data_IF_383222212285
#
_entry.id   IF_383222212285
#
_cell.length_a   1.000
_cell.length_b   1.000
_cell.length_c   1.000
_cell.angle_alpha   90.00
_cell.angle_beta   90.00
_cell.angle_gamma   90.00
#
_symmetry.space_group_name_H-M   'P 1'
#
loop_
_entity.id
_entity.type
_entity.pdbx_description
1 polymer ?
#
# COMPACT_ATOMS: atom_id res chain seq x y z
N UNK A 1 7.51 -5.50 3.66
CA UNK A 1 7.79 -6.70 4.08
C UNK A 1 6.89 -6.77 5.72
N UNK A 2 5.97 -7.58 5.89
CA UNK A 2 5.36 -7.78 7.19
C UNK A 2 6.54 -8.23 8.08
N UNK A 3 6.36 -8.07 9.29
CA UNK A 3 6.89 -8.56 10.73
C UNK A 3 7.02 -10.42 11.12
N UNK A 4 5.49 -10.95 10.94
CA UNK A 4 5.41 -11.74 10.98
C UNK A 4 5.01 -12.89 9.77
N UNK A 5 5.06 -12.81 8.49
CA UNK A 5 5.53 -13.82 7.83
C UNK A 5 6.57 -13.64 7.04
N UNK A 6 7.13 -11.85 6.89
CA UNK A 6 8.64 -11.69 5.74
C UNK A 6 7.70 -11.91 4.21
N UNK A 7 6.65 -11.85 4.12
CA UNK A 7 6.09 -11.48 3.20
C UNK A 7 5.82 -10.07 2.68
N UNK A 8 6.07 -9.63 1.29
CA UNK A 8 5.45 -8.46 0.92
C UNK A 8 4.09 -8.24 0.92
N UNK A 9 3.62 -6.94 1.03
CA UNK A 9 2.09 -7.00 1.18
C UNK A 9 1.96 -5.33 1.01
N UNK A 10 0.85 -5.08 0.47
CA UNK A 10 0.47 -3.39 0.33
C UNK A 10 0.40 -3.03 1.62
N UNK A 11 0.56 -1.63 1.90
CA UNK A 11 0.47 -1.10 3.27
C UNK A 11 -1.40 -1.25 3.40
N UNK A 12 -1.83 -1.95 3.87
CA UNK A 12 -3.45 -1.29 4.69
C UNK A 12 -3.44 -2.52 5.89
N UNK A 13 -5.00 -1.66 5.85
CA UNK A 13 -5.72 -2.64 7.69
C UNK A 13 -6.83 -2.29 7.77
N UNK A 14 -7.21 -2.20 9.30
CA UNK A 14 -8.69 -2.43 9.64
C UNK A 14 -9.13 -1.41 9.85
N UNK A 15 -10.80 -1.16 8.56
CA UNK A 15 -11.43 0.48 9.16
C UNK A 15 -11.51 0.20 10.31
N UNK A 16 -11.42 1.32 11.35
CA UNK A 16 -12.27 1.41 12.71
C UNK A 16 -13.22 1.93 12.81
N UNK A 17 -14.44 1.54 13.90
CA UNK A 17 -15.90 1.68 13.87
C UNK A 17 -16.03 3.36 13.47
N UNK A 18 -16.85 3.53 12.69
CA UNK A 18 -17.38 4.96 12.49
C UNK A 18 -15.99 5.61 11.28
N UNK A 19 -14.70 5.52 10.96
CA UNK A 19 -13.81 5.71 10.00
C UNK A 19 -14.14 5.62 8.88
N UNK A 20 -14.41 6.77 8.05
CA UNK A 20 -13.93 6.65 6.52
C UNK A 20 -13.17 5.87 5.68
N UNK A 21 -13.56 4.81 5.05
CA UNK A 21 -12.41 4.16 3.91
C UNK A 21 -11.52 5.08 3.51
N UNK A 22 -11.40 6.21 3.18
CA UNK A 22 -10.37 7.04 2.70
C UNK A 22 -9.57 7.53 3.87
N UNK A 23 -9.95 7.59 5.12
CA UNK A 23 -9.02 8.60 5.70
C UNK A 23 -8.40 7.07 6.37
N UNK A 24 -9.29 5.47 6.55
CA UNK A 24 -8.15 4.43 6.86
C UNK A 24 -7.77 4.04 5.80
N UNK A 25 -7.05 4.51 4.35
CA UNK A 25 -5.96 3.89 3.59
C UNK A 25 -5.13 4.93 4.27
N UNK A 26 -4.84 6.06 3.95
CA UNK A 26 -4.21 7.17 4.33
C UNK A 26 -3.54 6.58 5.57
N UNK A 27 -4.17 6.73 6.74
CA UNK A 27 -3.77 6.54 7.94
C UNK A 27 -3.16 5.47 7.96
N UNK A 28 -2.94 3.99 7.49
CA UNK A 28 -2.68 3.08 7.21
C UNK A 28 -1.39 3.27 6.44
N UNK A 29 -1.42 3.73 5.32
CA UNK A 29 -0.21 4.05 4.55
C UNK A 29 1.07 4.76 5.04
N UNK A 30 0.40 5.76 6.27
CA UNK A 30 1.02 6.46 6.86
C UNK A 30 2.08 5.61 7.83
N UNK A 31 1.04 4.91 8.82
CA UNK A 31 1.52 4.18 10.10
C UNK A 31 2.53 3.20 9.49
N UNK A 32 2.33 2.42 8.56
CA UNK A 32 3.51 1.38 8.10
C UNK A 32 4.53 1.80 7.01
N UNK A 33 4.49 2.35 6.24
CA UNK A 33 5.57 3.16 5.52
C UNK A 33 6.02 4.80 6.00
N UNK A 34 5.60 5.37 7.30
CA UNK A 34 6.05 6.68 6.99
C UNK A 34 6.46 6.86 8.33
N UNK A 35 6.95 6.06 8.85
CA UNK A 35 7.39 6.21 10.70
C UNK A 35 9.01 6.68 10.67
N UNK A 36 8.86 8.05 11.07
CA UNK A 36 10.91 9.07 11.36
C UNK A 36 10.49 9.36 12.73
N UNK A 37 9.81 8.45 13.48
CA UNK A 37 10.35 8.52 15.09
C UNK A 37 9.56 9.92 15.72
N UNK A 38 10.87 10.56 16.55
CA UNK A 38 10.45 11.76 16.56
C UNK A 38 10.85 13.11 15.94
N UNK A 39 11.41 12.69 14.85
CA UNK A 39 11.75 13.96 13.44
C UNK A 39 10.49 14.36 13.14
N UNK A 40 10.46 15.60 13.67
CA UNK A 40 9.12 16.43 13.36
C UNK A 40 8.96 16.63 12.16
N UNK A 41 10.40 17.43 11.33
CA UNK A 41 10.17 17.77 10.51
C UNK A 41 10.18 17.03 9.31
N UNK A 42 10.98 15.30 9.55
CA UNK A 42 10.60 14.77 8.30
C UNK A 42 9.35 14.18 8.10
N UNK A 43 8.67 13.81 9.60
CA UNK A 43 6.94 13.69 9.27
C UNK A 43 6.40 14.71 9.07
N UNK A 44 6.37 16.10 8.87
CA UNK A 44 5.81 16.81 8.35
C UNK A 44 5.85 17.06 6.42
N UNK A 45 7.38 16.64 6.47
CA UNK A 45 7.58 16.50 5.05
C UNK A 45 7.28 15.38 4.50
N UNK A 46 6.73 14.56 5.10
CA UNK A 46 6.21 13.02 4.62
C UNK A 46 4.97 13.25 4.47
N UNK A 47 4.28 13.92 5.48
CA UNK A 47 2.67 14.13 5.31
C UNK A 47 1.89 14.89 4.75
N UNK A 48 3.11 16.25 3.89
CA UNK A 48 2.97 16.66 2.83
C UNK A 48 2.90 16.42 1.43
N UNK A 49 3.65 15.01 1.39
CA UNK A 49 3.70 14.45 0.12
C UNK A 49 2.50 13.54 0.13
N UNK A 50 2.07 12.89 1.30
CA UNK A 50 1.03 11.89 1.26
C UNK A 50 -0.37 12.69 0.89
N UNK A 51 -0.29 13.84 1.61
CA UNK A 51 -1.48 14.75 1.16
C UNK A 51 -1.57 15.02 -0.49
N UNK A 52 -0.40 15.18 -0.84
CA UNK A 52 -0.64 15.31 -2.53
C UNK A 52 -0.47 14.13 -3.44
N UNK A 53 -0.08 12.72 -2.62
CA UNK A 53 -0.11 11.11 -2.73
C UNK A 53 -1.99 11.30 -3.11
N UNK A 54 -2.77 11.60 -1.47
CA UNK A 54 -3.59 11.14 -1.66
C UNK A 54 -4.91 12.38 -2.31
N UNK A 55 -4.57 12.87 -3.00
CA UNK A 55 -5.28 14.27 -3.20
C UNK A 55 -6.52 13.41 -4.76
N UNK A 56 -5.83 12.84 -4.89
CA UNK A 56 -6.94 11.31 -5.82
C UNK A 56 -7.09 9.95 -5.78
N UNK A 57 -7.13 9.44 -6.50
CA UNK A 57 -6.99 7.85 -6.34
C UNK A 57 -8.09 6.95 -6.86
N UNK A 58 -7.99 6.25 -6.92
CA UNK A 58 -9.01 5.10 -7.95
C UNK A 58 -9.56 3.58 -7.14
N UNK A 59 -10.49 3.20 -7.20
CA UNK A 59 -10.76 1.68 -6.47
C UNK A 59 -10.40 0.93 -7.22
N UNK A 60 -9.68 0.12 -7.32
CA UNK A 60 -9.23 -1.43 -7.91
C UNK A 60 -10.19 -2.45 -7.51
N UNK A 61 -10.42 -2.70 -6.69
CA UNK A 61 -11.48 -4.03 -6.34
C UNK A 61 -12.26 -3.14 -5.01
N UNK A 62 -13.44 -3.53 -4.32
CA UNK A 62 -14.19 -3.83 -3.78
C UNK A 62 -14.96 -4.83 -3.14
N UNK A 63 -14.63 -5.68 -1.93
CA UNK A 63 -15.81 -6.64 -2.09
C UNK A 63 -15.00 -7.41 -1.13
N UNK A 64 -15.73 -8.86 -1.05
CA UNK A 64 -14.83 -10.22 -0.56
C UNK A 64 -13.75 -10.69 -0.35
N UNK A 65 -13.16 -10.90 0.49
CA UNK A 65 -11.52 -11.50 0.34
C UNK A 65 -11.74 -12.97 0.80
N UNK A 66 -10.94 -13.58 -0.01
CA UNK A 66 -11.31 -15.36 0.56
C UNK A 66 -9.87 -15.07 1.18
N UNK A 67 -10.53 -15.48 2.76
CA UNK A 67 -9.31 -15.49 3.69
C UNK A 67 -9.95 -16.53 5.02
N UNK A 68 -8.64 -16.78 5.74
CA UNK A 68 -8.70 -18.21 6.58
C UNK A 68 -9.51 -17.92 7.61
N UNK A 69 -9.48 -16.42 7.95
CA UNK A 69 -10.67 -16.05 9.46
C UNK A 69 -11.79 -16.57 9.18
N UNK A 70 -12.29 -16.28 7.81
CA UNK A 70 -13.91 -16.30 7.08
C UNK A 70 -14.15 -17.56 8.01
N UNK A 71 -16.34 -17.36 8.00
CA UNK A 71 -16.75 -18.46 8.77
C UNK A 71 -17.95 -17.94 7.99
N UNK A 72 -19.35 -18.65 8.02
CA UNK A 72 -20.03 -18.50 7.29
C UNK A 72 -21.19 -17.58 8.04
N UNK A 73 -20.98 -16.77 9.30
CA UNK A 73 -21.47 -15.66 9.40
C UNK A 73 -20.47 -14.32 9.73
N UNK A 74 -19.51 -14.06 9.19
CA UNK A 74 -18.42 -13.11 9.45
C UNK A 74 -17.51 -13.27 8.61
N UNK A 75 -17.29 -12.54 7.57
CA UNK A 75 -16.11 -12.53 6.26
C UNK A 75 -15.16 -10.75 6.15
N UNK A 76 -13.83 -11.05 5.15
CA UNK A 76 -13.36 -10.40 5.40
C UNK A 76 -13.68 -9.40 4.20
N UNK A 77 -14.23 -8.39 4.13
CA UNK A 77 -13.77 -7.34 2.74
C UNK A 77 -12.76 -6.34 2.85
N UNK A 78 -12.85 -6.14 1.79
CA UNK A 78 -11.55 -4.81 1.41
C UNK A 78 -12.38 -3.80 0.41
N UNK A 79 -11.30 -2.68 0.61
CA UNK A 79 -11.29 -1.94 -1.01
C UNK A 79 -9.75 -1.63 -0.95
N UNK A 80 -9.73 -1.80 -2.07
CA UNK A 80 -8.16 -1.88 -2.30
C UNK A 80 -8.11 -0.19 -3.31
N UNK A 81 -7.27 0.81 -2.86
CA UNK A 81 -7.17 1.55 -4.09
C UNK A 81 -5.84 1.89 -4.60
N UNK A 82 -5.73 2.33 -5.73
CA UNK A 82 -4.55 2.96 -6.55
C UNK A 82 -4.73 4.41 -6.48
N UNK A 83 -3.37 4.92 -5.31
CA UNK A 83 -2.46 6.03 -6.23
C UNK A 83 -1.91 6.64 -6.99
N UNK A 84 -1.94 7.29 -7.91
CA UNK A 84 -0.78 7.31 -8.82
C UNK A 84 -0.15 8.68 -8.43
N UNK A 85 1.25 8.82 -7.96
CA UNK A 85 2.22 9.33 -7.95
C UNK A 85 2.85 9.45 -9.17
N UNK A 86 3.39 11.08 -9.89
CA UNK A 86 4.08 11.77 -10.80
C UNK A 86 5.88 10.87 -10.09
N UNK A 87 6.60 11.05 -11.20
CA UNK A 87 7.97 10.49 -10.99
C UNK A 87 8.67 11.24 -10.24
N UNK A 88 8.32 12.77 -10.11
CA UNK A 88 9.13 13.42 -9.10
C UNK A 88 8.60 13.61 -7.42
N UNK A 89 6.95 12.99 -7.63
CA UNK A 89 6.48 12.75 -6.21
C UNK A 89 7.18 11.84 -5.19
N UNK A 90 7.78 10.63 -6.10
CA UNK A 90 8.06 9.21 -6.39
C UNK A 90 9.22 8.94 -5.35
N UNK A 91 10.23 9.95 -6.51
CA UNK A 91 11.39 10.64 -6.31
C UNK A 91 11.60 11.13 -4.78
N UNK A 92 10.76 11.32 -4.18
CA UNK A 92 10.63 12.50 -2.94
C UNK A 92 10.07 11.79 -1.60
N UNK A 93 9.41 10.69 -1.94
CA UNK A 93 8.55 9.87 -1.21
C UNK A 93 9.63 8.84 -0.75
N UNK A 94 10.04 9.26 0.58
CA UNK A 94 11.04 8.25 1.05
C UNK A 94 9.90 7.21 1.98
N UNK A 95 10.20 6.41 2.35
CA UNK A 95 9.53 5.21 3.03
C UNK A 95 10.42 4.60 4.11
N UNK A 96 9.59 4.77 5.17
CA UNK A 96 10.58 3.86 6.16
C UNK A 96 9.22 2.90 6.98
N UNK A 97 9.45 1.98 7.60
CA UNK A 97 9.09 0.75 7.70
C UNK A 97 8.48 0.84 9.19
N UNK A 98 6.91 1.30 9.46
CA UNK A 98 6.74 1.04 10.97
C UNK A 98 6.32 0.20 12.12
N UNK A 99 5.44 0.21 12.90
CA UNK A 99 5.19 -0.90 13.90
C UNK A 99 4.99 -2.18 13.34
N UNK A 100 4.31 -2.56 12.13
CA UNK A 100 3.85 -3.70 11.64
C UNK A 100 4.94 -4.19 10.37
N UNK A 101 5.64 -3.39 10.18
CA UNK A 101 6.34 -3.48 8.88
C UNK A 101 7.94 -3.65 9.35
N UNK A 102 8.64 -4.95 9.26
CA UNK A 102 9.89 -4.70 8.90
C UNK A 102 11.10 -4.13 8.01
N UNK A 103 10.35 -3.95 6.73
CA UNK A 103 10.59 -2.93 5.63
C UNK A 103 9.58 -2.31 4.62
N UNK A 104 9.79 -1.08 4.62
CA UNK A 104 8.83 -0.16 3.49
C UNK A 104 9.61 -0.15 2.07
N UNK A 105 9.07 -0.68 0.98
CA UNK A 105 10.19 -0.11 -0.37
C UNK A 105 9.13 0.35 -1.01
N UNK A 106 9.38 0.99 -2.37
CA UNK A 106 9.04 0.85 -4.04
C UNK A 106 9.42 -0.95 -4.42
N UNK A 107 8.06 -1.23 -5.17
CA UNK A 107 8.69 -2.43 -5.66
C UNK A 107 8.29 -2.11 -7.09
N UNK A 108 8.54 -3.05 -8.03
CA UNK A 108 8.28 -3.06 -9.80
C UNK A 108 6.72 -3.69 -9.38
N UNK A 109 5.78 -2.61 -9.92
CA UNK A 109 4.77 -3.34 -9.81
C UNK A 109 4.64 -4.60 -11.22
N UNK A 110 5.20 -5.14 -12.13
CA UNK A 110 5.41 -5.86 -12.98
C UNK A 110 6.81 -6.63 -12.93
N UNK A 111 7.38 -7.37 -11.95
CA UNK A 111 8.96 -7.25 -12.35
C UNK A 111 9.21 -8.08 -13.59
N UNK A 112 10.67 -8.11 -14.17
CA UNK A 112 11.18 -8.06 -15.31
C UNK A 112 10.37 -9.96 -15.53
N UNK A 113 10.71 -10.60 -14.49
CA UNK A 113 9.91 -11.87 -14.62
C UNK A 113 8.63 -12.10 -14.89
N UNK A 114 8.09 -11.06 -14.66
CA UNK A 114 6.32 -11.41 -14.81
C UNK A 114 6.04 -11.83 -13.60
N UNK A 115 6.85 -12.19 -12.16
CA UNK A 115 6.26 -12.96 -11.38
C UNK A 115 5.61 -12.03 -10.10
N UNK A 116 4.89 -11.84 -10.24
CA UNK A 116 4.02 -10.91 -8.55
C UNK A 116 3.66 -12.01 -8.02
N UNK A 117 4.63 -12.80 -7.75
CA UNK A 117 4.26 -13.73 -6.62
C UNK A 117 5.15 -13.37 -5.03
N UNK A 118 6.13 -12.49 -5.64
CA UNK A 118 6.57 -11.51 -3.96
C UNK A 118 5.60 -10.95 -3.34
N UNK A 119 4.60 -10.55 -3.75
CA UNK A 119 2.92 -10.26 -3.31
C UNK A 119 2.13 -11.22 -3.05
N UNK A 120 2.64 -12.24 -3.11
CA UNK A 120 1.60 -13.46 -2.88
C UNK A 120 0.28 -13.50 -1.06
N UNK A 121 0.53 -12.30 -1.03
CA UNK A 121 -0.44 -12.31 0.31
C UNK A 121 -1.57 -11.79 0.08
N UNK A 122 -2.28 -12.74 0.33
CA UNK A 122 -4.42 -12.72 -0.03
C UNK A 122 -4.63 -13.01 -1.39
N UNK A 123 -5.10 -11.68 -1.88
CA UNK A 123 -5.41 -11.73 -3.14
C UNK A 123 -4.85 -10.47 -3.78
N UNK A 124 -3.89 -9.90 -3.15
CA UNK A 124 -2.53 -8.91 -3.43
C UNK A 124 -2.60 -8.76 -4.98
N UNK A 125 -2.08 -9.56 -5.92
CA UNK A 125 -1.33 -10.28 -6.89
C UNK A 125 -2.35 -9.53 -7.77
N UNK A 126 -3.53 -10.21 -7.74
CA UNK A 126 -4.98 -10.03 -8.36
C UNK A 126 -4.66 -8.62 -8.68
N UNK A 127 -4.67 -7.40 -7.82
CA UNK A 127 -4.96 -5.95 -7.55
C UNK A 127 -3.84 -5.55 -8.36
N UNK A 128 -2.68 -5.72 -8.28
CA UNK A 128 -1.61 -5.88 -9.19
C UNK A 128 -1.86 -5.67 -10.74
N UNK A 129 -2.41 -6.28 -10.81
CA UNK A 129 -2.67 -7.07 -12.43
C UNK A 129 -3.80 -6.42 -13.11
N UNK A 130 -4.98 -5.83 -12.31
CA UNK A 130 -5.72 -5.21 -12.73
C UNK A 130 -5.44 -3.75 -12.73
N UNK A 131 -4.22 -2.89 -11.73
CA UNK A 131 -3.56 -2.12 -12.02
C UNK A 131 -3.11 -1.60 -13.30
N UNK A 132 -2.60 -3.22 -13.18
CA UNK A 132 -0.94 -2.68 -14.91
C UNK A 132 -2.33 -2.90 -15.93
N UNK A 133 -3.29 -3.88 -16.42
CA UNK A 133 -3.93 -3.58 -17.14
C UNK A 133 -4.76 -2.40 -17.29
N UNK A 134 -5.38 -1.80 -16.20
CA UNK A 134 -6.33 -0.56 -15.99
C UNK A 134 -5.78 0.55 -16.16
N UNK A 135 -4.32 0.68 -15.54
CA UNK A 135 -4.13 2.10 -15.22
C UNK A 135 -2.85 2.54 -15.69
N UNK A 136 -2.41 3.96 -16.16
CA UNK A 136 -1.22 4.45 -16.42
C UNK A 136 -0.31 4.41 -15.06
N UNK A 137 0.97 3.25 -15.62
CA UNK A 137 2.02 2.79 -13.65
C UNK A 137 3.24 3.08 -14.73
N UNK A 138 4.12 3.33 -13.65
CA UNK A 138 5.39 3.69 -14.28
C UNK A 138 6.34 2.60 -13.87
N UNK A 139 6.93 2.11 -14.83
CA UNK A 139 7.79 0.59 -15.39
C UNK A 139 8.41 -0.04 -14.88
N UNK A 140 9.04 1.54 -13.83
CA UNK A 140 10.15 0.56 -13.22
C UNK A 140 10.17 1.56 -12.07
N UNK A 141 10.16 1.51 -10.46
CA UNK A 141 10.52 2.16 -9.66
C UNK A 141 11.81 2.15 -9.29
N UNK A 142 12.28 3.36 -9.24
CA UNK A 142 13.48 3.76 -8.61
C UNK A 142 14.71 2.73 -7.84
N UNK A 143 15.85 2.70 -7.79
CA UNK A 143 16.72 1.61 -7.16
C UNK A 143 16.04 1.28 -6.06
N UNK A 144 15.88 0.03 -5.98
CA UNK A 144 16.02 -0.42 -4.85
C UNK A 144 17.37 -0.34 -4.86
N UNK A 145 17.80 -0.61 -3.21
CA UNK A 145 18.81 -0.90 -2.60
C UNK A 145 19.73 -2.38 -3.18
#
# INVERSE_FOLDING_TARGET
QRKDTGQWALPGGMVDAGENVSATVKREFTEEAGDFGSDKRQQSEFNAKVTELFSGGRVVYRGYVDDPRNTDNAWMETTAFHFHCSERLGQMLTLNAGDDADKAAWLNAVPEDNDTSFIDYASHSQWLDAVADSFDYHKKCRNTP
#
